data_IF_650940543438
#
_entry.id   IF_650940543438
#
_cell.length_a   1.000
_cell.length_b   1.000
_cell.length_c   1.000
_cell.angle_alpha   90.00
_cell.angle_beta   90.00
_cell.angle_gamma   90.00
#
_symmetry.space_group_name_H-M   'P 1'
#
loop_
_entity.id
_entity.type
_entity.pdbx_description
1 polymer ?
#
# COMPACT_ATOMS: atom_id res chain seq x y z
N UNK A 1 -2.20 -31.78 -5.70
CA UNK A 1 -1.55 -30.33 -5.80
C UNK A 1 -1.09 -30.18 -4.73
N UNK A 2 0.59 -29.53 -4.37
CA UNK A 2 1.29 -29.49 -3.37
C UNK A 2 1.11 -27.68 -3.36
N UNK A 3 0.45 -27.38 -2.33
CA UNK A 3 0.26 -25.76 -2.29
C UNK A 3 2.00 -25.59 -1.43
N UNK A 4 2.52 -24.31 -2.21
CA UNK A 4 3.86 -24.03 -1.65
C UNK A 4 3.16 -22.85 -0.60
N UNK A 5 4.73 -22.78 0.42
CA UNK A 5 3.93 -21.82 1.54
C UNK A 5 3.84 -20.33 1.40
N UNK A 6 2.88 -19.98 1.52
CA UNK A 6 2.16 -18.40 1.32
C UNK A 6 3.49 -17.76 2.13
N UNK A 7 4.08 -17.45 3.14
CA UNK A 7 5.70 -16.88 3.31
C UNK A 7 6.33 -16.47 2.50
N UNK A 8 6.98 -17.69 1.42
CA UNK A 8 7.91 -17.22 0.48
C UNK A 8 7.38 -16.39 -0.72
N UNK A 9 6.17 -16.12 -1.08
CA UNK A 9 6.06 -15.13 -2.04
C UNK A 9 6.12 -13.59 -1.29
N UNK A 10 5.47 -13.95 0.30
CA UNK A 10 5.81 -12.56 1.17
C UNK A 10 7.21 -11.96 1.31
N UNK A 11 8.32 -13.01 0.96
CA UNK A 11 9.87 -12.66 1.47
C UNK A 11 10.35 -11.94 0.26
N UNK A 12 9.82 -12.81 -1.00
CA UNK A 12 10.02 -12.12 -2.57
C UNK A 12 9.70 -10.89 -2.65
N UNK A 13 8.24 -10.54 -1.89
CA UNK A 13 7.39 -9.00 -2.12
C UNK A 13 8.21 -8.25 -1.48
N UNK A 14 8.92 -8.40 -0.09
CA UNK A 14 9.31 -7.53 0.30
C UNK A 14 10.66 -7.23 -0.36
N UNK A 15 11.32 -7.91 -0.94
CA UNK A 15 12.86 -8.05 -1.61
C UNK A 15 12.40 -6.76 -3.11
N UNK A 16 11.47 -7.18 -3.40
CA UNK A 16 11.12 -6.28 -5.03
C UNK A 16 10.58 -4.59 -4.06
N UNK A 17 9.76 -4.79 -2.83
CA UNK A 17 10.14 -2.95 -2.47
C UNK A 17 10.84 -2.85 -1.69
N UNK A 18 11.69 -3.63 -1.29
CA UNK A 18 12.79 -2.89 -0.86
C UNK A 18 13.91 -2.54 -2.06
N UNK A 19 14.39 -3.64 -2.91
CA UNK A 19 15.31 -3.47 -4.51
C UNK A 19 14.61 -1.72 -4.86
N UNK A 20 12.91 -1.40 -5.21
CA UNK A 20 12.72 -0.36 -5.71
C UNK A 20 12.77 0.81 -4.72
N UNK A 21 12.63 0.38 -3.73
CA UNK A 21 13.21 2.21 -2.66
C UNK A 21 14.48 2.48 -2.58
N UNK A 22 15.23 1.34 -2.61
CA UNK A 22 16.77 1.24 -2.19
C UNK A 22 17.07 2.31 -3.64
N UNK A 23 16.49 1.90 -5.25
CA UNK A 23 16.75 2.61 -6.30
C UNK A 23 16.27 3.85 -6.70
N UNK A 24 15.12 4.23 -6.13
CA UNK A 24 14.19 5.28 -7.10
C UNK A 24 14.05 6.34 -5.34
N UNK A 25 14.36 5.60 -3.88
CA UNK A 25 14.47 6.51 -3.23
C UNK A 25 13.16 6.81 -2.64
N UNK A 26 11.99 6.25 -3.52
CA UNK A 26 10.51 6.88 -3.69
C UNK A 26 9.60 5.39 -2.62
N UNK A 27 8.40 5.61 -2.01
CA UNK A 27 8.03 4.22 -1.67
C UNK A 27 6.90 4.33 -2.21
N UNK A 28 6.40 2.66 -2.57
CA UNK A 28 5.72 2.20 -3.92
C UNK A 28 3.85 2.67 -3.18
N UNK A 29 3.90 3.81 -1.64
CA UNK A 29 2.84 3.33 -0.97
C UNK A 29 1.87 4.48 -1.87
N UNK A 30 0.76 4.44 -1.61
CA UNK A 30 -0.42 5.37 -1.97
C UNK A 30 -1.52 5.33 -0.88
N UNK A 31 -1.21 5.01 -0.17
CA UNK A 31 -1.82 5.29 1.19
C UNK A 31 -1.77 4.98 2.80
N UNK A 32 -0.90 5.55 3.52
CA UNK A 32 -0.44 4.20 4.96
C UNK A 32 -0.30 5.59 6.04
N UNK A 33 -0.42 5.27 7.36
CA UNK A 33 -0.06 5.75 8.67
C UNK A 33 1.26 6.03 8.34
N UNK A 34 2.19 5.26 7.76
CA UNK A 34 3.84 5.07 7.80
C UNK A 34 4.39 6.00 6.43
N UNK A 35 3.64 6.10 5.43
CA UNK A 35 3.79 7.06 4.93
C UNK A 35 3.46 7.90 5.01
N UNK A 36 2.76 9.01 5.54
CA UNK A 36 2.12 9.91 6.16
C UNK A 36 3.74 10.05 7.40
N UNK A 37 3.96 9.28 7.90
CA UNK A 37 4.68 9.52 9.06
C UNK A 37 6.61 9.90 8.37
N UNK A 38 6.61 9.07 7.61
CA UNK A 38 8.00 9.14 6.32
C UNK A 38 8.12 10.87 5.52
N UNK A 39 6.58 11.04 4.88
CA UNK A 39 6.50 12.11 3.99
C UNK A 39 6.52 13.54 5.31
N UNK A 40 5.92 13.09 6.20
CA UNK A 40 6.06 14.41 7.73
C UNK A 40 7.93 14.09 8.63
N UNK A 41 8.19 13.32 8.32
CA UNK A 41 9.69 13.48 8.27
C UNK A 41 10.78 13.83 7.73
N UNK A 42 10.22 13.97 5.54
CA UNK A 42 11.06 14.06 4.61
C UNK A 42 10.76 15.18 4.43
N UNK A 43 9.32 15.91 4.85
CA UNK A 43 8.68 17.05 4.49
C UNK A 43 8.94 17.69 6.20
N UNK A 44 9.65 17.73 6.83
CA UNK A 44 10.04 18.19 8.14
C UNK A 44 10.43 19.70 7.12
N UNK A 45 9.82 21.13 8.01
CA UNK A 45 10.39 22.15 7.03
C UNK A 45 11.94 22.69 7.52
N UNK A 46 13.12 22.41 6.47
CA UNK A 46 14.06 23.06 6.55
C UNK A 46 13.90 23.98 7.10
N UNK A 47 14.89 24.66 8.10
CA UNK A 47 14.85 25.98 8.93
C UNK A 47 14.66 27.01 7.52
N UNK A 48 15.43 26.72 6.38
CA UNK A 48 15.83 27.23 5.34
C UNK A 48 13.68 27.55 4.19
N UNK A 49 13.59 26.78 4.45
CA UNK A 49 12.31 26.50 3.72
C UNK A 49 10.90 27.63 4.41
N UNK A 50 10.97 28.05 6.13
CA UNK A 50 10.25 29.07 5.98
C UNK A 50 10.63 30.19 6.52
N UNK A 51 12.28 29.95 5.42
CA UNK A 51 12.91 31.71 5.44
C UNK A 51 12.46 32.22 4.00
N UNK A 52 12.01 31.27 2.56
CA UNK A 52 11.96 31.55 1.69
C UNK A 52 10.49 30.64 0.63
N UNK A 53 9.44 31.70 0.92
CA UNK A 53 9.19 32.41 0.00
C UNK A 53 8.04 33.34 0.09
N UNK A 54 7.84 34.55 0.23
CA UNK A 54 6.84 35.56 0.58
C UNK A 54 5.65 34.78 -0.33
N UNK A 55 4.65 35.92 0.65
CA UNK A 55 2.91 36.06 -0.07
C UNK A 55 2.69 36.32 -1.53
N UNK A 56 3.61 37.38 -1.97
CA UNK A 56 3.54 37.77 -3.01
C UNK A 56 4.17 36.43 -4.01
N UNK A 57 5.58 36.11 -3.60
CA UNK A 57 6.12 35.16 -4.79
C UNK A 57 5.43 34.08 -4.78
N UNK A 58 4.24 33.53 -3.73
CA UNK A 58 3.54 32.51 -3.73
C UNK A 58 2.59 32.60 -4.85
N UNK A 59 1.36 33.77 -5.22
CA UNK A 59 0.82 34.31 -5.78
C UNK A 59 1.46 34.68 -7.00
N UNK A 60 2.05 34.87 -7.74
CA UNK A 60 3.51 35.16 -8.70
C UNK A 60 3.11 33.58 -9.15
N UNK A 61 3.50 33.15 -8.43
CA UNK A 61 4.34 31.78 -9.02
C UNK A 61 3.04 30.87 -9.32
N UNK A 62 2.32 30.92 -8.81
CA UNK A 62 1.00 30.02 -9.10
C UNK A 62 -0.07 30.86 -9.99
N UNK A 63 0.42 31.94 -10.23
CA UNK A 63 -0.22 32.65 -11.28
C UNK A 63 0.58 32.44 -12.72
N UNK A 64 1.89 32.53 -12.41
CA UNK A 64 2.69 32.17 -13.58
C UNK A 64 2.73 30.71 -13.93
N UNK A 65 2.08 29.33 -13.09
CA UNK A 65 1.70 28.25 -13.66
C UNK A 65 0.11 28.01 -14.40
N UNK A 66 -0.13 29.29 -13.77
CA UNK A 66 -1.67 29.01 -14.73
C UNK A 66 -1.88 29.37 -15.76
N UNK A 67 -0.99 30.64 -15.92
CA UNK A 67 -0.67 30.97 -17.19
C UNK A 67 0.02 29.79 -18.28
N UNK A 68 0.88 29.49 -17.73
CA UNK A 68 1.55 28.11 -18.69
C UNK A 68 0.63 26.94 -19.13
N UNK A 69 -0.21 26.54 -18.12
CA UNK A 69 -1.24 25.38 -18.13
C UNK A 69 -2.55 25.71 -18.90
N UNK A 70 -3.39 27.19 -18.69
CA UNK A 70 -4.48 27.41 -19.51
C UNK A 70 -4.12 28.51 -20.45
N UNK A 71 -2.79 29.34 -20.44
CA UNK A 71 -2.97 30.36 -21.75
C UNK A 71 -3.56 32.09 -21.32
N UNK A 72 -2.81 32.58 -21.71
CA UNK A 72 -3.20 34.26 -21.59
C UNK A 72 -4.48 34.45 -21.56
N UNK A 73 -5.16 33.72 -22.85
CA UNK A 73 -6.47 34.16 -23.64
C UNK A 73 -7.84 33.37 -22.59
N UNK A 74 -7.34 32.46 -22.09
CA UNK A 74 -8.20 31.88 -21.39
C UNK A 74 -7.95 32.18 -19.76
N UNK A 75 -6.97 33.02 -19.22
CA UNK A 75 -7.28 33.90 -18.19
C UNK A 75 -7.84 35.53 -18.38
N UNK A 76 -7.41 35.85 -19.55
CA UNK A 76 -8.18 37.30 -19.67
C UNK A 76 -10.06 37.09 -19.42
N UNK A 77 -10.49 35.47 -20.32
CA UNK A 77 -11.83 35.40 -20.59
C UNK A 77 -12.52 35.57 -18.62
N UNK A 78 -11.36 34.59 -18.07
CA UNK A 78 -11.64 34.18 -16.92
C UNK A 78 -11.79 35.37 -16.07
N UNK A 79 -11.20 36.54 -16.18
CA UNK A 79 -10.85 37.92 -15.73
C UNK A 79 -11.74 38.75 -16.39
N UNK A 80 -12.77 38.38 -17.62
CA UNK A 80 -14.11 39.43 -17.70
C UNK A 80 -15.04 38.52 -17.62
N UNK A 81 -15.18 37.23 -17.03
CA UNK A 81 -16.46 36.96 -16.46
C UNK A 81 -17.11 37.39 -15.19
N UNK A 82 -18.14 38.49 -15.29
CA UNK A 82 -18.56 39.23 -13.89
C UNK A 82 -18.80 38.22 -12.60
N UNK A 83 -18.96 37.34 -12.94
CA UNK A 83 -19.66 36.33 -11.67
C UNK A 83 -18.53 35.13 -11.56
N UNK A 84 -17.56 35.73 -11.44
CA UNK A 84 -16.32 34.68 -10.90
C UNK A 84 -17.73 34.42 -9.51
N UNK A 85 -17.92 33.17 -8.87
CA UNK A 85 -18.77 33.21 -7.73
C UNK A 85 -17.21 33.57 -6.70
N UNK A 86 -18.03 34.35 -5.42
CA UNK A 86 -17.12 34.88 -4.95
C UNK A 86 -16.37 33.20 -4.33
N UNK A 87 -15.32 33.41 -4.21
CA UNK A 87 -14.75 31.89 -3.79
C UNK A 87 -15.37 31.59 -2.21
N UNK A 88 -15.76 30.54 -2.26
CA UNK A 88 -16.78 30.13 -1.53
C UNK A 88 -14.89 29.56 -0.45
N UNK A 89 -15.29 30.58 0.62
CA UNK A 89 -14.15 30.40 1.51
C UNK A 89 -14.74 29.10 2.04
N UNK A 90 -14.32 28.14 1.42
CA UNK A 90 -14.27 26.17 2.17
C UNK A 90 -13.07 26.67 2.34
N UNK A 91 -12.78 26.84 3.92
CA UNK A 91 -11.25 27.02 4.04
C UNK A 91 -10.94 26.18 3.98
N UNK A 92 -9.72 25.78 2.85
CA UNK A 92 -8.77 24.81 3.24
C UNK A 92 -8.62 23.89 3.99
N UNK A 93 -8.41 23.97 5.41
CA UNK A 93 -8.63 23.36 6.92
C UNK A 93 -10.09 22.43 6.73
N UNK A 94 -11.54 23.07 6.00
CA UNK A 94 -12.29 21.98 6.12
C UNK A 94 -12.45 20.82 5.14
N UNK A 95 -11.58 20.60 4.19
CA UNK A 95 -11.24 19.47 3.41
C UNK A 95 -10.39 18.99 4.63
N UNK A 96 -10.88 18.64 5.76
CA UNK A 96 -10.83 17.84 6.93
C UNK A 96 -10.10 16.42 5.85
N UNK A 97 -8.95 16.10 6.02
CA UNK A 97 -8.66 14.82 6.08
C UNK A 97 -9.42 13.74 6.53
N UNK A 98 -9.86 12.39 5.85
CA UNK A 98 -10.84 11.69 6.94
C UNK A 98 -10.07 10.88 7.58
N UNK A 99 -11.19 10.97 8.97
CA UNK A 99 -10.24 11.08 10.48
C UNK A 99 -9.71 9.49 10.81
N UNK A 100 -9.55 9.53 11.69
CA UNK A 100 -8.62 7.80 11.56
C UNK A 100 -9.69 7.06 11.75
N UNK A 101 -9.49 5.91 11.03
CA UNK A 101 -11.09 5.14 10.84
C UNK A 101 -10.87 3.91 12.54
N UNK A 102 -12.16 3.91 12.79
CA UNK A 102 -11.93 3.35 14.06
C UNK A 102 -11.79 2.13 13.95
N UNK A 103 -11.10 1.60 15.65
CA UNK A 103 -10.18 0.43 15.50
C UNK A 103 -11.02 -0.89 15.14
N UNK A 104 -12.41 -0.55 15.67
CA UNK A 104 -13.89 -2.19 16.01
C UNK A 104 -13.68 -2.23 14.28
N UNK A 105 -13.88 -0.99 13.44
CA UNK A 105 -13.76 -1.55 12.07
C UNK A 105 -13.00 -2.45 11.54
N UNK A 106 -11.63 -2.62 11.98
CA UNK A 106 -10.90 -3.22 11.14
C UNK A 106 -11.06 -4.72 12.31
N UNK A 107 -11.05 -4.76 13.61
CA UNK A 107 -11.62 -5.90 14.39
C UNK A 107 -12.52 -6.56 13.68
N UNK A 108 -13.97 -5.77 13.43
CA UNK A 108 -15.21 -6.29 12.35
C UNK A 108 -14.67 -7.19 10.89
N UNK A 109 -13.36 -6.43 9.91
CA UNK A 109 -13.24 -7.05 9.03
C UNK A 109 -12.53 -8.03 9.17
N UNK A 110 -11.28 -8.47 10.31
CA UNK A 110 -10.80 -9.49 10.66
C UNK A 110 -12.14 -10.48 11.51
N UNK A 111 -12.55 -10.71 12.03
CA UNK A 111 -13.71 -11.43 12.35
C UNK A 111 -14.45 -12.03 11.53
N UNK A 112 -14.68 -11.22 10.14
CA UNK A 112 -15.75 -11.55 8.56
C UNK A 112 -15.01 -12.38 8.51
N UNK A 113 -13.51 -12.77 8.13
CA UNK A 113 -12.54 -13.35 7.70
C UNK A 113 -12.92 -14.60 7.94
N UNK A 114 -12.17 -14.67 9.60
CA UNK A 114 -12.86 -15.62 10.25
C UNK A 114 -13.56 -16.44 10.13
N UNK A 115 -14.76 -15.79 10.39
CA UNK A 115 -16.31 -16.41 10.67
C UNK A 115 -16.88 -17.11 8.53
N UNK A 116 -16.39 -16.13 7.81
CA UNK A 116 -16.45 -16.82 6.26
C UNK A 116 -15.71 -18.02 6.11
N UNK A 117 -14.34 -17.98 6.42
CA UNK A 117 -13.42 -18.95 6.68
C UNK A 117 -13.99 -20.60 6.87
N UNK A 118 -14.46 -20.09 8.24
CA UNK A 118 -15.56 -21.08 9.32
C UNK A 118 -16.38 -21.75 8.42
N UNK A 119 -17.29 -21.09 7.86
CA UNK A 119 -18.31 -21.39 7.24
C UNK A 119 -18.53 -22.08 6.34
N UNK A 120 -17.33 -21.65 5.11
CA UNK A 120 -17.08 -22.32 3.71
C UNK A 120 -16.05 -23.68 4.46
N UNK A 121 -15.26 -24.02 5.60
CA UNK A 121 -15.21 -24.55 5.90
C UNK A 121 -16.37 -25.94 6.64
N UNK A 122 -17.60 -25.75 7.23
CA UNK A 122 -18.44 -26.22 7.54
C UNK A 122 -19.55 -26.86 6.33
N UNK A 123 -19.18 -26.09 5.35
CA UNK A 123 -20.22 -26.58 4.38
C UNK A 123 -19.65 -27.14 2.94
N UNK A 124 -18.27 -26.91 2.79
CA UNK A 124 -17.59 -27.94 1.94
C UNK A 124 -16.63 -28.59 2.02
N UNK A 125 -16.16 -29.25 3.13
CA UNK A 125 -15.21 -30.91 3.10
C UNK A 125 -15.30 -30.97 4.71
N UNK A 126 -15.92 -30.07 5.64
CA UNK A 126 -15.66 -30.59 7.05
C UNK A 126 -14.42 -29.72 7.84
N UNK A 127 -15.15 -29.69 9.45
CA UNK A 127 -14.00 -28.84 10.02
C UNK A 127 -12.47 -30.11 9.87
N UNK A 128 -11.68 -29.96 9.37
CA UNK A 128 -10.63 -31.02 9.68
C UNK A 128 -8.99 -29.60 10.78
N UNK A 129 -9.16 -29.91 12.03
CA UNK A 129 -8.65 -29.77 12.83
C UNK A 129 -6.68 -30.27 12.17
N UNK A 130 -6.06 -29.33 11.83
CA UNK A 130 -4.33 -30.02 10.92
C UNK A 130 -3.85 -29.15 12.05
N UNK A 131 -3.53 -29.62 13.21
CA UNK A 131 -2.42 -28.96 13.86
C UNK A 131 -0.93 -28.73 13.19
N UNK A 132 -1.07 -29.78 12.32
CA UNK A 132 0.50 -29.41 11.52
C UNK A 132 0.62 -28.41 10.53
N UNK A 133 1.74 -27.77 10.81
CA UNK A 133 1.83 -26.79 9.96
C UNK A 133 2.67 -26.74 8.52
N UNK A 134 2.98 -27.53 8.30
CA UNK A 134 3.73 -27.95 7.18
C UNK A 134 3.20 -28.46 6.12
N UNK A 135 2.83 -28.66 4.62
CA UNK A 135 2.37 -29.33 4.17
C UNK A 135 4.00 -30.63 4.12
N UNK A 136 4.04 -31.79 3.91
CA UNK A 136 4.44 -32.82 3.42
C UNK A 136 6.61 -32.32 2.99
N UNK A 137 5.70 -31.60 1.99
CA UNK A 137 7.25 -30.84 1.17
C UNK A 137 7.80 -29.69 2.07
N UNK A 138 6.97 -29.09 2.62
CA UNK A 138 7.81 -27.72 3.53
C UNK A 138 8.35 -28.39 4.49
N UNK A 139 7.44 -29.23 5.40
CA UNK A 139 8.57 -30.31 6.48
C UNK A 139 10.10 -30.90 5.70
N UNK A 140 10.02 -31.29 5.04
CA UNK A 140 10.97 -31.97 3.96
C UNK A 140 12.21 -31.24 3.83
N UNK A 141 11.95 -29.84 3.17
CA UNK A 141 12.72 -29.32 2.82
C UNK A 141 12.86 -28.30 4.27
N UNK A 142 12.34 -27.69 5.23
CA UNK A 142 12.08 -26.67 6.22
C UNK A 142 12.49 -27.68 7.87
N UNK A 143 12.37 -29.25 7.83
CA UNK A 143 12.50 -29.77 9.15
C UNK A 143 11.45 -29.68 10.08
N UNK A 144 10.96 -30.44 10.89
CA UNK A 144 9.94 -30.53 12.04
C UNK A 144 10.11 -29.74 13.03
N UNK A 145 9.07 -29.52 13.83
CA UNK A 145 9.12 -28.61 14.83
C UNK A 145 9.45 -27.38 15.01
N UNK A 146 10.26 -26.99 16.08
CA UNK A 146 11.42 -25.51 15.96
C UNK A 146 12.01 -24.93 14.78
N UNK A 147 12.58 -25.85 14.27
CA UNK A 147 12.84 -25.04 12.96
C UNK A 147 11.79 -24.28 12.00
N UNK A 148 10.74 -25.22 11.64
CA UNK A 148 9.48 -25.03 11.24
C UNK A 148 8.47 -23.58 11.40
N UNK A 149 8.45 -23.43 12.49
CA UNK A 149 7.76 -22.60 13.58
C UNK A 149 8.68 -21.24 13.26
N UNK A 150 9.95 -21.13 13.71
CA UNK A 150 10.89 -20.19 13.12
C UNK A 150 10.78 -19.60 12.05
N UNK A 151 10.79 -20.45 10.61
CA UNK A 151 10.85 -20.43 9.66
C UNK A 151 9.14 -19.55 9.13
N UNK A 152 8.54 -20.01 9.38
CA UNK A 152 6.74 -19.52 9.59
C UNK A 152 7.06 -17.88 10.20
N UNK A 153 7.39 -17.76 11.33
CA UNK A 153 7.41 -16.69 12.44
C UNK A 153 8.39 -15.54 11.88
N UNK A 154 9.28 -15.69 11.10
CA UNK A 154 10.19 -15.16 10.23
C UNK A 154 9.55 -14.49 8.48
N UNK A 155 9.19 -15.51 8.32
CA UNK A 155 8.08 -15.51 7.38
C UNK A 155 7.25 -14.30 6.85
N UNK A 156 6.48 -14.33 8.35
CA UNK A 156 5.37 -13.93 8.41
C UNK A 156 5.22 -12.50 8.99
N UNK A 157 6.82 -12.43 9.51
CA UNK A 157 7.50 -10.56 10.13
C UNK A 157 7.60 -10.30 9.21
N UNK A 158 8.53 -10.36 7.95
CA UNK A 158 8.96 -10.32 6.52
C UNK A 158 7.66 -10.10 5.46
N UNK A 159 6.57 -10.47 5.44
CA UNK A 159 5.41 -10.36 4.73
C UNK A 159 4.79 -8.95 5.87
N UNK A 160 4.81 -8.60 6.95
CA UNK A 160 3.92 -7.64 7.90
C UNK A 160 5.11 -6.55 7.42
N UNK A 161 6.14 -6.89 7.39
CA UNK A 161 7.18 -5.69 6.96
C UNK A 161 6.95 -5.08 5.65
N UNK A 162 6.80 -6.21 4.64
CA UNK A 162 7.18 -5.73 3.18
C UNK A 162 5.58 -5.10 2.94
N UNK A 163 4.56 -5.55 3.56
CA UNK A 163 3.01 -4.98 3.42
C UNK A 163 3.67 -3.50 3.92
N UNK A 164 4.24 -3.11 4.75
CA UNK A 164 4.34 -1.69 5.71
C UNK A 164 4.92 -1.19 4.73
N UNK A 165 6.01 -1.62 3.74
CA UNK A 165 6.67 -1.00 2.78
C UNK A 165 5.90 -0.35 1.83
N UNK A 166 5.51 -1.25 1.60
CA UNK A 166 4.59 -1.22 0.42
C UNK A 166 2.87 0.07 0.46
N UNK A 167 2.94 0.24 1.41
CA UNK A 167 2.24 1.15 1.73
C UNK A 167 0.39 0.66 2.30
N UNK A 168 0.44 -0.53 2.12
CA UNK A 168 -0.49 -1.20 2.04
C UNK A 168 -0.63 -2.59 2.12
N UNK A 169 -2.24 -3.74 1.94
CA UNK A 169 -1.81 -4.60 1.94
C UNK A 169 -2.11 -5.09 0.48
N UNK A 170 -1.92 -6.73 0.42
CA UNK A 170 -2.28 -6.97 -1.65
C UNK A 170 -4.21 -7.28 -1.22
N UNK A 171 -5.00 -7.10 -0.51
CA UNK A 171 -6.07 -6.71 -0.83
C UNK A 171 -6.59 -5.18 -0.60
N UNK A 172 -5.58 -4.59 -0.11
CA UNK A 172 -6.21 -3.20 -0.40
C UNK A 172 -5.55 -2.71 -1.85
N UNK A 173 -4.19 -3.16 -2.47
CA UNK A 173 -3.94 -2.42 -3.59
C UNK A 173 -4.86 -3.37 -4.80
N UNK A 174 -5.01 -4.42 -4.30
CA UNK A 174 -5.73 -5.31 -5.49
C UNK A 174 -7.49 -5.25 -5.71
N UNK A 175 -8.20 -5.63 -4.03
CA UNK A 175 -9.55 -4.96 -4.71
C UNK A 175 -9.94 -3.33 -4.77
N UNK A 176 -9.47 -2.61 -3.65
CA UNK A 176 -9.77 -1.10 -3.87
C UNK A 176 -9.05 -0.49 -4.71
N UNK A 177 -7.73 -0.85 -4.60
CA UNK A 177 -6.75 0.08 -5.68
C UNK A 177 -7.00 -0.08 -7.16
N UNK A 178 -7.04 -1.51 -7.76
CA UNK A 178 -7.56 -1.95 -9.09
C UNK A 178 -8.61 -1.79 -9.76
N UNK A 179 -9.30 -1.56 -8.45
CA UNK A 179 -11.36 -1.37 -8.89
C UNK A 179 -11.06 0.07 -9.12
N UNK A 180 -10.19 1.09 -8.52
CA UNK A 180 -10.29 2.38 -8.60
C UNK A 180 -9.46 3.04 -10.12
N UNK A 181 -8.81 1.30 -10.59
CA UNK A 181 -7.59 2.15 -11.69
C UNK A 181 -6.87 2.86 -11.43
N UNK A 182 -6.41 2.83 -10.34
CA UNK A 182 -5.16 3.78 -9.76
C UNK A 182 -3.91 2.85 -10.25
N UNK A 183 -3.02 3.34 -10.75
CA UNK A 183 -1.50 2.91 -11.89
C UNK A 183 -0.39 2.49 -10.56
N UNK A 184 -0.38 3.24 -9.89
CA UNK A 184 0.16 2.58 -8.76
C UNK A 184 -0.12 1.07 -8.33
N UNK A 185 -1.33 1.12 -7.59
CA UNK A 185 -1.86 -0.32 -7.18
C UNK A 185 -1.59 -1.38 -7.95
N UNK A 186 -2.08 -0.76 -9.37
CA UNK A 186 -1.69 -1.83 -10.58
C UNK A 186 -0.54 -2.73 -10.39
N UNK A 187 0.46 -1.85 -10.68
CA UNK A 187 1.74 -1.80 -10.46
C UNK A 187 2.33 -2.83 -9.57
N UNK A 188 1.89 -2.09 -7.95
CA UNK A 188 1.94 -3.12 -6.94
C UNK A 188 1.50 -4.61 -6.51
N UNK A 189 0.04 -4.53 -7.53
CA UNK A 189 -0.50 -6.28 -7.53
C UNK A 189 0.30 -7.06 -8.53
N UNK A 190 0.63 -6.36 -9.63
CA UNK A 190 1.32 -7.06 -10.42
C UNK A 190 3.00 -7.46 -10.07
N UNK A 191 3.93 -6.71 -8.99
CA UNK A 191 4.46 -6.67 -8.35
C UNK A 191 3.92 -8.30 -7.53
N UNK A 192 3.04 -8.05 -6.96
CA UNK A 192 2.86 -9.14 -5.40
C UNK A 192 2.41 -10.09 -6.05
N UNK A 193 1.93 -10.56 -7.13
CA UNK A 193 1.75 -12.06 -7.73
C UNK A 193 2.41 -12.33 -8.63
N UNK A 194 3.13 -11.64 -9.03
CA UNK A 194 4.27 -11.61 -10.21
C UNK A 194 5.50 -12.62 -9.50
N UNK A 195 6.11 -12.40 -8.24
CA UNK A 195 7.02 -12.20 -7.68
C UNK A 195 6.72 -13.56 -6.63
N UNK A 196 5.35 -13.79 -6.16
CA UNK A 196 5.24 -15.11 -5.73
C UNK A 196 4.89 -15.94 -6.81
N UNK A 197 4.03 -16.00 -7.73
CA UNK A 197 4.35 -17.05 -8.92
C UNK A 197 5.90 -17.51 -9.11
N UNK A 198 7.03 -16.75 -9.40
CA UNK A 198 8.60 -16.71 -9.69
C UNK A 198 8.97 -17.56 -8.61
N UNK A 199 8.71 -17.24 -7.31
CA UNK A 199 9.19 -17.66 -6.12
C UNK A 199 8.76 -19.35 -5.97
N UNK A 200 7.45 -19.13 -5.90
CA UNK A 200 6.95 -20.27 -6.45
C UNK A 200 7.41 -21.41 -7.02
N UNK A 201 7.49 -21.35 -8.77
CA UNK A 201 8.17 -21.54 -9.52
C UNK A 201 9.95 -21.69 -9.37
N UNK A 202 10.57 -21.52 -8.59
CA UNK A 202 11.97 -21.06 -8.40
C UNK A 202 12.37 -22.49 -7.22
N UNK A 203 11.36 -22.57 -6.61
CA UNK A 203 11.39 -23.51 -5.06
C UNK A 203 10.72 -24.80 -5.73
N UNK A 204 9.50 -25.18 -6.77
CA UNK A 204 9.75 -26.42 -7.38
C UNK A 204 10.90 -26.73 -8.64
N UNK A 205 11.33 -25.95 -9.02
CA UNK A 205 12.46 -26.46 -9.04
C UNK A 205 13.90 -26.74 -8.38
N UNK A 206 13.72 -26.53 -7.30
CA UNK A 206 14.98 -26.74 -6.43
C UNK A 206 15.04 -27.69 -5.75
N UNK A 207 13.65 -27.70 -5.02
CA UNK A 207 12.99 -28.95 -3.72
C UNK A 207 12.07 -29.79 -4.55
#
# INVERSE_FOLDING_TARGET
>A
MTYWPAWLGGLALALVALTHWLGVRRMLAVSGRFTQLVNRLRERPSPEAEEAMTEEELIAAVQAMALAEFGAEALEEAAQTPDVPEPHETPVAAIAAPGPQPTWLHGAFLLAIAFGGLLASLTGVGLRPELGIGSAGFEAAFGQGASSYAVLLVGGLLVGWGTRMSGGCTSGHGLCGVSRAQPGSLLATAAFFGTGILVSLLLEAVL
#
